data_IF_276637578053
#
_entry.id   IF_276637578053
#
_cell.length_a   1.000
_cell.length_b   1.000
_cell.length_c   1.000
_cell.angle_alpha   90.00
_cell.angle_beta   90.00
_cell.angle_gamma   90.00
#
_symmetry.space_group_name_H-M   'P 1'
#
loop_
_entity.id
_entity.type
_entity.pdbx_description
1 polymer ?
#
# COMPACT_ATOMS: atom_id res chain seq x y z
N UNK A 1 41.98 25.39 31.10
CA UNK A 1 40.66 25.35 30.52
C UNK A 1 40.82 24.20 30.25
N UNK A 2 40.10 23.55 30.12
CA UNK A 2 39.72 21.96 29.07
C UNK A 2 38.33 22.13 28.80
N UNK A 3 37.78 22.77 27.93
CA UNK A 3 36.53 22.19 27.35
C UNK A 3 36.37 21.18 26.48
N UNK A 4 36.71 19.98 26.79
CA UNK A 4 36.07 18.59 26.28
C UNK A 4 34.18 18.88 26.14
N UNK A 5 33.51 19.07 24.59
CA UNK A 5 32.35 19.50 24.49
C UNK A 5 31.92 18.47 24.21
N UNK A 6 31.46 17.15 24.36
CA UNK A 6 30.80 15.73 24.24
C UNK A 6 29.72 16.08 23.23
N UNK A 7 29.81 16.52 21.97
CA UNK A 7 28.85 16.39 20.74
C UNK A 7 28.43 15.21 19.80
N UNK A 8 28.37 14.16 20.84
CA UNK A 8 28.09 12.76 20.49
C UNK A 8 26.89 13.32 20.43
N UNK A 9 26.86 13.02 18.33
CA UNK A 9 25.36 13.49 17.85
C UNK A 9 24.45 12.10 18.37
N UNK A 10 23.56 12.82 19.17
CA UNK A 10 22.33 12.52 19.14
C UNK A 10 21.81 11.99 18.30
N UNK A 11 21.99 10.99 17.12
CA UNK A 11 21.19 10.11 15.87
C UNK A 11 19.86 9.95 16.99
N UNK A 12 18.70 11.07 16.64
CA UNK A 12 17.68 10.60 16.51
C UNK A 12 16.89 9.28 16.24
N UNK A 13 16.74 8.81 17.14
CA UNK A 13 16.05 6.77 16.78
C UNK A 13 15.08 6.98 15.58
N UNK A 14 15.45 6.41 14.31
CA UNK A 14 14.73 6.24 13.13
C UNK A 14 13.77 5.43 13.69
N UNK A 15 12.87 5.89 13.71
CA UNK A 15 11.96 4.61 15.02
C UNK A 15 10.57 5.14 15.04
N UNK A 16 10.01 5.21 13.83
CA UNK A 16 8.37 5.07 14.04
C UNK A 16 7.45 5.97 13.42
N UNK A 17 7.34 6.04 12.69
CA UNK A 17 6.72 6.94 11.68
C UNK A 17 5.06 6.25 12.42
N UNK A 18 4.45 6.99 13.00
CA UNK A 18 3.28 6.30 13.28
C UNK A 18 2.20 6.65 11.91
N UNK A 19 1.50 5.32 11.49
CA UNK A 19 0.73 5.57 10.06
C UNK A 19 -0.54 6.89 10.36
N UNK A 20 -0.78 7.70 9.36
CA UNK A 20 -1.79 8.84 9.48
C UNK A 20 -3.22 7.71 9.19
N UNK A 21 -3.94 8.78 9.97
CA UNK A 21 -5.27 8.06 9.76
C UNK A 21 -5.82 7.49 8.53
N UNK A 22 -5.51 7.92 7.15
CA UNK A 22 -5.95 7.75 6.14
C UNK A 22 -4.91 6.43 5.94
N UNK A 23 -3.80 6.59 6.34
CA UNK A 23 -3.00 5.19 5.99
C UNK A 23 -3.27 4.26 6.32
N UNK A 24 -4.29 4.31 7.91
CA UNK A 24 -4.63 3.31 8.36
C UNK A 24 -6.00 2.56 7.79
N UNK A 25 -6.46 3.71 7.63
CA UNK A 25 -7.81 2.91 7.02
C UNK A 25 -7.51 2.61 5.54
N UNK A 26 -6.61 3.13 4.51
CA UNK A 26 -5.88 2.11 3.94
C UNK A 26 -5.65 0.97 3.80
N UNK A 27 -4.71 0.55 4.98
CA UNK A 27 -4.49 -0.47 5.66
C UNK A 27 -6.10 -1.75 5.60
N UNK A 28 -6.64 -1.16 6.37
CA UNK A 28 -8.08 -2.09 6.75
C UNK A 28 -9.14 -1.97 5.46
N UNK A 29 -8.94 -1.39 4.61
CA UNK A 29 -9.60 -1.83 2.96
C UNK A 29 -8.78 -2.57 2.64
N UNK A 30 -7.53 -2.68 2.53
CA UNK A 30 -6.50 -3.62 1.85
C UNK A 30 -6.96 -5.06 2.51
N UNK A 31 -7.23 -5.17 3.53
CA UNK A 31 -7.26 -6.63 4.36
C UNK A 31 -8.14 -7.01 4.36
N UNK A 32 -9.22 -6.51 4.01
CA UNK A 32 -10.56 -6.56 3.86
C UNK A 32 -10.67 -7.11 2.35
N UNK A 33 -10.19 -6.59 1.05
CA UNK A 33 -9.74 -6.69 0.13
C UNK A 33 -8.81 -8.11 -0.10
N UNK A 34 -8.16 -8.24 0.54
CA UNK A 34 -7.44 -9.66 0.59
C UNK A 34 -8.19 -10.81 0.91
N UNK A 35 -9.16 -11.09 1.34
CA UNK A 35 -10.41 -11.72 0.97
C UNK A 35 -10.69 -12.86 -0.19
N UNK A 36 -10.65 -11.66 -1.05
CA UNK A 36 -11.63 -11.21 -2.36
C UNK A 36 -10.37 -12.20 -3.87
N UNK A 37 -9.84 -13.22 -3.57
CA UNK A 37 -8.69 -13.24 -4.46
C UNK A 37 -9.10 -12.79 -6.18
N UNK A 38 -10.25 -13.25 -6.61
CA UNK A 38 -10.84 -12.85 -7.99
C UNK A 38 -11.02 -11.46 -7.70
N UNK A 39 -11.47 -11.06 -7.00
CA UNK A 39 -11.70 -9.27 -7.25
C UNK A 39 -10.31 -8.57 -7.26
N UNK A 40 -8.99 -9.37 -6.62
CA UNK A 40 -8.03 -8.76 -6.55
C UNK A 40 -7.38 -9.02 -8.19
N UNK A 41 -7.28 -9.90 -8.90
CA UNK A 41 -6.99 -10.21 -10.09
C UNK A 41 -7.91 -9.38 -10.88
N UNK A 42 -9.10 -9.73 -10.54
CA UNK A 42 -9.89 -8.65 -11.82
C UNK A 42 -9.56 -7.28 -11.64
N UNK A 43 -9.17 -6.82 -10.86
CA UNK A 43 -8.88 -5.68 -10.60
C UNK A 43 -7.67 -5.07 -11.37
N UNK A 44 -6.13 -6.11 -11.05
CA UNK A 44 -5.33 -6.02 -11.63
C UNK A 44 -5.06 -5.87 -13.27
N UNK A 45 -5.83 -6.75 -13.47
CA UNK A 45 -6.55 -6.82 -14.81
C UNK A 45 -6.80 -5.95 -15.93
N UNK A 46 -7.87 -5.01 -14.69
CA UNK A 46 -8.13 -4.07 -15.57
C UNK A 46 -7.99 -2.74 -15.79
N UNK A 47 -6.63 -2.55 -14.29
CA UNK A 47 -6.09 -1.29 -14.09
C UNK A 47 -4.48 -1.79 -14.85
N UNK A 48 -4.14 -1.43 -15.53
CA UNK A 48 -2.60 -1.70 -16.22
C UNK A 48 -1.55 -0.69 -15.24
N UNK A 49 -0.56 -0.97 -15.26
CA UNK A 49 0.52 -1.08 -14.51
C UNK A 49 0.57 1.20 -14.99
N UNK A 50 0.54 1.40 -15.99
CA UNK A 50 0.32 2.77 -15.94
C UNK A 50 -0.66 3.65 -15.33
N UNK A 51 -2.20 2.87 -14.55
CA UNK A 51 -3.10 3.58 -14.07
C UNK A 51 -4.15 3.86 -14.88
N UNK A 52 -3.73 3.25 -16.03
CA UNK A 52 -5.19 3.89 -17.32
C UNK A 52 -6.50 2.98 -17.27
N UNK A 53 -7.37 2.99 -16.10
CA UNK A 53 -8.56 2.22 -16.21
C UNK A 53 -9.78 2.83 -16.98
N UNK A 54 -10.90 2.25 -17.86
CA UNK A 54 -11.64 2.71 -18.45
C UNK A 54 -12.44 3.95 -17.63
N UNK A 55 -12.47 3.87 -16.59
CA UNK A 55 -13.25 4.86 -15.71
C UNK A 55 -12.38 6.13 -15.67
N UNK A 56 -11.43 6.14 -15.74
CA UNK A 56 -10.51 7.51 -15.96
C UNK A 56 -10.35 8.01 -17.60
N UNK A 57 -10.88 7.21 -18.39
CA UNK A 57 -11.15 7.45 -20.16
C UNK A 57 -12.51 8.15 -20.37
N UNK A 58 -13.37 7.83 -19.26
CA UNK A 58 -14.82 8.07 -19.89
C UNK A 58 -15.01 9.46 -20.52
N UNK A 59 -15.48 9.69 -21.44
CA UNK A 59 -15.97 11.38 -21.57
C UNK A 59 -16.30 11.62 -20.28
N UNK A 60 -16.17 12.89 -19.57
CA UNK A 60 -16.28 13.55 -18.45
C UNK A 60 -16.17 13.25 -17.42
N UNK A 61 -14.71 11.95 -17.06
CA UNK A 61 -14.53 11.52 -16.14
C UNK A 61 -13.69 12.28 -15.39
N UNK A 62 -13.55 12.95 -14.13
CA UNK A 62 -13.63 13.88 -13.28
C UNK A 62 -12.39 13.28 -12.39
N UNK A 63 -11.54 11.98 -12.79
CA UNK A 63 -10.56 11.73 -12.15
C UNK A 63 -9.45 11.91 -13.12
N UNK A 64 -8.43 12.91 -12.53
CA UNK A 64 -7.37 12.94 -12.94
C UNK A 64 -6.44 11.64 -12.88
N UNK A 65 -6.00 10.88 -14.12
CA UNK A 65 -4.70 9.96 -13.98
C UNK A 65 -3.39 10.05 -13.16
N UNK A 66 -4.12 9.54 -12.18
CA UNK A 66 -2.64 9.85 -11.14
C UNK A 66 -1.78 8.35 -10.67
N UNK A 67 -0.94 8.66 -11.51
CA UNK A 67 -0.16 7.05 -10.92
C UNK A 67 0.43 7.21 -9.49
N UNK A 68 0.18 6.26 -8.49
CA UNK A 68 -0.19 4.96 -8.76
C UNK A 68 -1.64 5.40 -8.63
N UNK A 69 -2.81 4.64 -9.55
CA UNK A 69 -3.74 4.40 -9.67
C UNK A 69 -4.35 4.03 -8.04
N UNK A 70 -5.27 4.60 -7.25
CA UNK A 70 -5.60 3.93 -5.96
C UNK A 70 -6.03 2.57 -6.25
N UNK A 71 -7.35 2.11 -7.11
CA UNK A 71 -7.61 0.89 -7.04
C UNK A 71 -6.66 -0.02 -7.69
N UNK A 72 -6.00 0.03 -8.39
CA UNK A 72 -4.65 -0.78 -8.27
C UNK A 72 -3.78 -0.47 -7.31
N UNK A 73 -3.36 0.44 -6.95
CA UNK A 73 -2.52 0.78 -5.58
C UNK A 73 -3.28 -0.50 -4.49
N UNK A 74 -4.92 -0.62 -4.32
CA UNK A 74 -5.29 -0.99 -3.30
C UNK A 74 -5.02 -2.74 -3.17
N UNK A 75 -5.85 -3.42 -4.60
CA UNK A 75 -5.08 -4.66 -5.20
C UNK A 75 -3.87 -5.44 -5.10
N UNK A 76 -2.67 -4.17 -5.15
CA UNK A 76 -1.40 -4.62 -4.99
C UNK A 76 -0.98 -4.83 -3.89
N UNK A 77 -1.78 -4.19 -2.55
CA UNK A 77 -1.38 -4.45 -1.30
C UNK A 77 -2.28 -5.96 -0.65
N UNK A 78 -3.18 -5.75 -1.47
CA UNK A 78 -4.29 -7.00 -0.71
C UNK A 78 -3.19 -8.27 -1.34
N UNK A 79 -2.80 -8.21 -2.61
CA UNK A 79 -2.43 -9.46 -2.95
C UNK A 79 -1.12 -9.85 -2.18
N UNK A 80 -0.17 -8.98 -2.09
CA UNK A 80 0.42 -9.21 -1.06
C UNK A 80 -0.19 -9.91 0.62
N UNK A 81 -0.90 -9.28 1.02
CA UNK A 81 -1.84 -9.88 2.48
C UNK A 81 -2.55 -11.26 1.30
N UNK A 82 -2.80 -11.61 0.70
CA UNK A 82 -3.55 -12.79 0.29
C UNK A 82 -2.66 -13.81 0.64
N UNK A 83 -0.93 -13.46 -0.54
CA UNK A 83 0.15 -14.46 -0.56
C UNK A 83 0.47 -14.54 0.67
N UNK A 84 0.80 -13.94 1.85
CA UNK A 84 1.32 -14.00 3.17
C UNK A 84 0.43 -14.95 3.92
N UNK A 85 -0.73 -14.96 3.91
CA UNK A 85 -1.79 -15.70 4.29
C UNK A 85 -2.15 -17.25 3.43
N UNK A 86 -1.84 -17.66 2.73
CA UNK A 86 -1.73 -18.35 1.75
C UNK A 86 -0.27 -19.35 2.45
N UNK A 87 0.89 -18.57 2.52
CA UNK A 87 2.25 -19.31 2.85
C UNK A 87 1.71 -20.02 4.36
N UNK A 88 1.59 -18.94 5.41
CA UNK A 88 1.22 -19.44 6.67
C UNK A 88 0.18 -20.57 6.87
N UNK A 89 -0.55 -20.84 6.02
CA UNK A 89 -1.60 -21.61 6.05
C UNK A 89 -0.68 -22.50 5.42
N UNK A 90 0.37 -22.94 4.16
CA UNK A 90 1.08 -24.11 3.76
C UNK A 90 1.98 -24.77 4.48
N UNK A 91 2.81 -23.31 4.88
CA UNK A 91 3.46 -23.71 6.57
C UNK A 91 3.58 -25.04 7.62
N UNK A 92 1.78 -25.16 7.43
CA UNK A 92 1.12 -25.90 8.75
C UNK A 92 0.55 -27.20 8.11
N UNK A 93 0.75 -27.66 7.36
CA UNK A 93 -0.05 -29.25 6.71
C UNK A 93 1.37 -29.64 6.50
#
# INVERSE_FOLDING_TARGET
MNTFSSDTRAHAPVGGASLTASEREYQRLAAAVADWPVLIRRILDQHDATGTCRACTTPGGRMVIKAPCAPRFLAMQAQVINYERAELIGNHQ
#
